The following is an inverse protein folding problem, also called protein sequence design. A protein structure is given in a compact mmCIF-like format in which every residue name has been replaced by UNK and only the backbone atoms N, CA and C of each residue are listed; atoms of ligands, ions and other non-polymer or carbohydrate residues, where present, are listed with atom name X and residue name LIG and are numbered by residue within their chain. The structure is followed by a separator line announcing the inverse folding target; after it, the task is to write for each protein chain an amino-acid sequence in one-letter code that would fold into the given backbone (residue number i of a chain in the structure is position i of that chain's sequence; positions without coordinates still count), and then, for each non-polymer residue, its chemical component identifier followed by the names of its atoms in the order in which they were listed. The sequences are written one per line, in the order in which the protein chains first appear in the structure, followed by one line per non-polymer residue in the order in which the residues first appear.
data_IF_434925745927
#
_entry.id   IF_434925745927
#
_cell.length_a   1.000
_cell.length_b   1.000
_cell.length_c   1.000
_cell.angle_alpha   90.00
_cell.angle_beta   90.00
_cell.angle_gamma   90.00
#
_symmetry.space_group_name_H-M   'P 1'
#
loop_
_entity.id
_entity.type
_entity.pdbx_description
1 polymer ?
#
# COMPACT_ATOMS: atom_id res chain seq x y z
N UNK A 1 1.26 -10.90 -26.86
CA UNK A 1 2.65 -9.77 -26.06
C UNK A 1 1.52 -8.38 -26.09
N UNK A 2 2.30 -8.02 -27.67
CA UNK A 2 1.69 -6.29 -27.77
C UNK A 2 0.25 -5.72 -27.40
N UNK A 3 -0.69 -6.41 -27.42
CA UNK A 3 -1.71 -6.42 -26.52
C UNK A 3 -2.01 -6.07 -25.22
N UNK A 4 -1.18 -7.26 -24.24
CA UNK A 4 -1.12 -7.20 -22.63
C UNK A 4 -0.24 -5.61 -21.87
N UNK A 5 0.83 -5.31 -23.14
CA UNK A 5 1.51 -4.27 -22.74
C UNK A 5 0.48 -2.97 -22.95
N UNK A 6 0.07 -2.64 -23.90
CA UNK A 6 -0.76 -1.55 -23.86
C UNK A 6 -1.94 -1.81 -22.89
N UNK A 7 -2.59 -2.81 -22.65
CA UNK A 7 -3.53 -2.53 -21.78
C UNK A 7 -3.22 -2.28 -20.32
N UNK A 8 -2.12 -3.22 -20.14
CA UNK A 8 -1.62 -2.42 -18.76
C UNK A 8 -1.18 -0.90 -18.79
N UNK A 9 -0.05 -0.41 -19.44
CA UNK A 9 0.19 0.98 -19.67
C UNK A 9 -1.49 2.27 -20.01
N UNK A 10 -2.47 1.55 -20.56
CA UNK A 10 -3.47 2.08 -20.36
C UNK A 10 -4.00 1.95 -18.98
N UNK A 11 -4.52 0.86 -18.25
CA UNK A 11 -4.94 0.67 -17.08
C UNK A 11 -4.14 1.94 -16.06
N UNK A 12 -2.72 1.66 -16.20
CA UNK A 12 -1.79 2.31 -15.24
C UNK A 12 -2.17 4.24 -15.43
N UNK A 13 -2.42 4.51 -16.76
CA UNK A 13 -2.94 6.01 -17.20
C UNK A 13 -3.72 6.03 -16.13
N UNK A 14 -5.37 5.64 -17.04
CA UNK A 14 -6.47 5.93 -16.39
C UNK A 14 -6.65 5.68 -14.58
N UNK A 15 -5.90 4.82 -14.16
CA UNK A 15 -5.43 4.76 -13.08
C UNK A 15 -5.00 5.88 -11.63
N UNK A 16 -3.94 6.55 -12.27
CA UNK A 16 -3.36 7.98 -12.21
C UNK A 16 -4.62 8.94 -12.18
N UNK A 17 -5.25 8.79 -13.34
CA UNK A 17 -6.18 10.08 -13.38
C UNK A 17 -7.08 9.99 -12.12
N UNK A 18 -7.47 8.65 -12.20
CA UNK A 18 -8.98 8.67 -11.17
C UNK A 18 -8.24 9.08 -10.03
N UNK A 19 -7.12 8.50 -9.59
CA UNK A 19 -6.64 9.04 -8.42
C UNK A 19 -6.80 10.44 -8.15
N UNK A 20 -5.81 11.37 -9.39
CA UNK A 20 -6.22 12.22 -9.43
C UNK A 20 -6.76 13.61 -9.27
N UNK A 21 -8.25 13.22 -10.03
CA UNK A 21 -9.55 13.25 -9.94
C UNK A 21 -10.05 13.27 -8.73
N UNK A 22 -10.25 12.02 -7.41
CA UNK A 22 -10.69 11.80 -6.46
C UNK A 22 -9.58 13.45 -5.29
N UNK A 23 -7.92 13.17 -5.90
CA UNK A 23 -7.39 13.96 -4.63
C UNK A 23 -7.84 15.69 -5.22
N UNK A 24 -8.37 15.76 -6.23
CA UNK A 24 -8.85 17.50 -6.74
C UNK A 24 -10.42 17.75 -6.35
N UNK A 25 -11.04 16.93 -6.03
CA UNK A 25 -12.61 16.98 -5.90
C UNK A 25 -12.57 16.62 -4.16
N UNK A 26 -11.90 15.62 -3.43
CA UNK A 26 -12.43 15.29 -1.58
C UNK A 26 -11.85 16.41 -1.18
N UNK A 27 -12.74 16.63 0.07
CA UNK A 27 -12.29 17.55 0.88
C UNK A 27 -11.79 17.01 2.37
N UNK A 28 -12.56 15.88 2.56
CA UNK A 28 -12.79 14.80 3.10
C UNK A 28 -11.54 13.64 3.91
N UNK A 29 -10.58 13.83 4.90
CA UNK A 29 -9.60 13.12 4.12
C UNK A 29 -9.98 11.65 4.53
N UNK A 30 -11.10 10.93 5.39
CA UNK A 30 -11.53 9.95 5.50
C UNK A 30 -12.02 9.18 4.33
N UNK A 31 -12.75 9.95 3.81
CA UNK A 31 -13.41 9.90 2.50
C UNK A 31 -12.24 9.75 0.79
N UNK A 32 -10.97 10.70 0.85
CA UNK A 32 -10.14 10.88 0.10
C UNK A 32 -9.69 9.31 0.36
N UNK A 33 -8.91 8.87 1.37
CA UNK A 33 -8.09 7.78 1.61
C UNK A 33 -8.88 6.69 1.19
N UNK A 34 -9.73 6.10 1.98
CA UNK A 34 -10.71 5.15 1.06
C UNK A 34 -10.93 4.84 -0.20
N UNK A 35 -11.53 6.55 -1.02
CA UNK A 35 -11.87 5.90 -2.59
C UNK A 35 -10.92 5.66 -3.26
N UNK A 36 -9.70 6.09 -2.79
CA UNK A 36 -8.17 5.78 -3.06
C UNK A 36 -7.49 4.24 -3.40
N UNK A 37 -8.17 3.54 -1.82
CA UNK A 37 -7.73 2.16 -1.82
C UNK A 37 -8.73 1.34 -2.50
N UNK A 38 -10.33 2.18 -2.83
CA UNK A 38 -10.85 1.19 -3.97
C UNK A 38 -10.61 1.51 -5.79
N UNK A 39 -10.11 2.68 -5.89
CA UNK A 39 -9.55 2.16 -6.85
C UNK A 39 -8.48 1.64 -7.35
N UNK A 40 -7.28 1.40 -6.55
CA UNK A 40 -6.24 -0.04 -6.23
C UNK A 40 -6.75 -1.03 -6.40
N UNK A 41 -7.75 -1.42 -5.49
CA UNK A 41 -8.57 -2.48 -5.66
C UNK A 41 -9.38 -2.79 -6.52
N UNK A 42 -10.40 -1.97 -6.99
CA UNK A 42 -10.93 -2.13 -8.34
C UNK A 42 -10.57 -1.81 -9.51
N UNK A 43 -9.51 -0.83 -9.73
CA UNK A 43 -9.42 -0.50 -11.12
C UNK A 43 -7.56 -1.79 -11.53
N UNK A 44 -7.00 -1.91 -10.28
CA UNK A 44 -5.67 -2.78 -10.67
C UNK A 44 -6.17 -4.02 -10.45
N UNK A 45 -7.06 -4.62 -10.08
CA UNK A 45 -7.20 -6.14 -9.62
C UNK A 45 -6.75 -6.54 -8.81
N UNK A 46 -6.04 -5.87 -7.28
CA UNK A 46 -5.66 -6.22 -6.09
C UNK A 46 -6.61 -6.78 -5.00
N UNK A 47 -6.25 -7.80 -4.18
CA UNK A 47 -6.89 -8.62 -3.47
C UNK A 47 -6.95 -7.56 -2.15
N UNK A 48 -6.47 -6.68 -1.94
CA UNK A 48 -6.59 -6.05 -0.71
C UNK A 48 -5.55 -4.80 -0.33
N UNK A 49 -6.01 -3.58 -0.48
CA UNK A 49 -5.48 -2.63 -0.01
C UNK A 49 -5.30 -1.57 1.17
N UNK A 50 -4.45 -1.38 2.09
CA UNK A 50 -5.10 -0.26 3.28
C UNK A 50 -3.89 0.60 3.03
N UNK A 51 -4.10 1.74 3.67
CA UNK A 51 -3.46 2.92 4.27
C UNK A 51 -2.98 3.30 5.31
N UNK A 52 -1.68 2.89 5.89
CA UNK A 52 -1.53 2.87 7.56
C UNK A 52 -1.37 4.35 7.87
N UNK A 53 -1.41 4.90 8.77
CA UNK A 53 -0.36 6.25 9.45
C UNK A 53 0.48 5.76 10.34
N UNK A 54 1.74 6.20 11.01
CA UNK A 54 2.72 6.05 12.05
C UNK A 54 2.15 6.92 13.16
N UNK A 55 2.06 5.94 14.32
CA UNK A 55 1.56 6.43 15.87
C UNK A 55 2.68 7.04 16.10
N UNK A 56 2.37 8.96 16.82
CA UNK A 56 3.56 9.73 17.18
C UNK A 56 3.86 8.79 18.77
N UNK A 57 3.60 7.60 18.87
CA UNK A 57 4.13 6.95 20.31
C UNK A 57 5.43 6.03 20.55
N UNK A 58 5.80 5.50 21.52
CA UNK A 58 6.56 5.04 21.29
C UNK A 58 6.74 3.53 21.20
N UNK A 59 5.48 2.99 20.78
CA UNK A 59 5.20 1.61 20.55
C UNK A 59 5.35 1.84 19.24
N UNK A 60 5.85 2.98 18.07
CA UNK A 60 6.49 2.71 16.89
C UNK A 60 5.03 1.65 15.79
N UNK A 61 4.14 1.95 16.35
CA UNK A 61 3.12 1.40 15.74
C UNK A 61 2.50 1.78 14.09
N UNK A 62 2.47 0.96 13.26
CA UNK A 62 1.24 1.69 11.61
C UNK A 62 -0.06 1.51 12.26
N UNK A 63 -0.89 2.64 12.40
CA UNK A 63 -1.98 2.27 12.46
C UNK A 63 -2.62 2.21 10.89
N UNK A 64 -3.87 0.82 10.88
CA UNK A 64 -4.48 1.22 9.39
C UNK A 64 -5.73 2.53 9.60
N UNK A 65 -5.73 2.94 8.58
CA UNK A 65 -6.59 4.34 8.91
C UNK A 65 -7.50 4.09 8.05
N UNK A 66 -7.63 3.38 6.74
CA UNK A 66 -8.63 3.33 5.54
C UNK A 66 -7.96 1.87 5.09
N UNK A 67 -9.04 0.83 4.59
CA UNK A 67 -8.73 -0.57 3.80
C UNK A 67 -9.99 -0.82 2.80
N UNK A 68 -9.45 -1.06 1.84
CA UNK A 68 -10.62 -2.17 0.78
C UNK A 68 -9.82 -3.27 0.52
N UNK A 69 -10.88 -4.28 -0.15
CA UNK A 69 -10.67 -4.96 -0.51
C UNK A 69 -10.83 -7.08 0.74
N UNK A 70 -10.49 -7.74 0.18
CA UNK A 70 -10.74 -8.97 0.89
C UNK A 70 -9.55 -9.08 2.45
N UNK A 71 -10.17 -8.09 3.74
CA UNK A 71 -9.50 -8.19 4.86
C UNK A 71 -9.73 -9.30 5.39
N UNK A 72 -11.28 -9.98 5.66
CA UNK A 72 -11.48 -10.51 6.20
C UNK A 72 -10.82 -10.80 8.03
N UNK A 73 -10.88 -9.59 8.72
CA UNK A 73 -10.24 -9.27 9.77
C UNK A 73 -8.76 -9.35 10.02
N UNK A 74 -7.79 -9.58 8.79
CA UNK A 74 -6.37 -9.98 8.65
C UNK A 74 -5.88 -8.67 9.48
N UNK A 75 -6.33 -6.78 9.25
CA UNK A 75 -5.90 -6.28 9.68
C UNK A 75 -6.24 -6.00 11.49
N UNK A 76 -6.89 -6.73 11.60
CA UNK A 76 -7.11 -6.75 13.15
C UNK A 76 -6.55 -7.99 14.16
N UNK A 77 -5.87 -8.57 13.26
CA UNK A 77 -5.49 -10.12 13.60
C UNK A 77 -3.47 -9.62 13.56
N UNK A 78 -2.71 -8.75 13.05
CA UNK A 78 -1.42 -8.72 13.06
C UNK A 78 -1.15 -7.23 13.63
N UNK A 79 0.27 -7.74 13.81
CA UNK A 79 0.79 -5.90 14.73
C UNK A 79 2.02 -5.53 13.77
N UNK A 80 1.63 -4.38 12.79
CA UNK A 80 2.69 -3.62 12.12
C UNK A 80 3.53 -2.76 12.56
N UNK A 81 4.85 -2.17 13.11
CA UNK A 81 5.39 -1.34 13.18
C UNK A 81 6.47 -1.21 12.66
N UNK A 82 7.43 0.01 12.86
CA UNK A 82 8.63 -0.01 11.97
C UNK A 82 9.67 0.39 13.06
N UNK A 83 10.13 -0.41 13.82
CA UNK A 83 11.22 -0.55 15.02
C UNK A 83 11.98 -1.44 14.38
N UNK A 84 13.19 -2.02 15.25
CA UNK A 84 14.06 -3.06 14.64
C UNK A 84 13.66 -4.74 14.87
N UNK A 85 12.50 -5.03 15.29
CA UNK A 85 11.55 -6.08 15.61
C UNK A 85 11.01 -7.09 14.43
N UNK A 86 10.91 -8.15 14.52
CA UNK A 86 10.56 -8.79 13.02
C UNK A 86 9.11 -8.13 12.90
N UNK A 87 8.73 -7.75 13.68
CA UNK A 87 7.17 -6.65 13.44
C UNK A 87 7.54 -5.56 12.53
N UNK A 88 8.46 -5.14 12.60
CA UNK A 88 9.38 -3.82 12.51
C UNK A 88 9.78 -3.93 10.71
N UNK A 89 10.42 -5.19 10.53
CA UNK A 89 11.38 -5.64 9.34
C UNK A 89 10.46 -6.23 8.11
N UNK A 90 9.46 -6.09 8.39
CA UNK A 90 8.33 -6.57 7.41
C UNK A 90 8.07 -5.41 6.26
N UNK A 91 7.22 -5.50 5.18
CA UNK A 91 7.05 -4.47 4.38
C UNK A 91 7.40 -3.04 4.60
N UNK A 92 6.00 -2.97 5.20
CA UNK A 92 5.33 -1.61 5.87
C UNK A 92 6.42 -0.94 7.13
N UNK A 93 7.34 -1.96 7.42
CA UNK A 93 8.30 -0.86 8.84
C UNK A 93 9.11 -0.67 8.14
N UNK A 94 9.84 -1.36 7.01
CA UNK A 94 11.03 -1.35 5.90
C UNK A 94 10.74 -0.45 5.18
N UNK A 95 9.56 0.03 4.52
CA UNK A 95 9.30 0.75 3.69
C UNK A 95 9.26 2.38 4.42
N UNK A 96 8.84 2.66 5.77
CA UNK A 96 9.24 3.52 6.37
C UNK A 96 10.87 4.06 6.52
N UNK A 97 11.04 3.09 6.96
CA UNK A 97 12.91 3.50 7.52
C UNK A 97 13.45 3.86 6.79
N UNK A 98 13.13 2.98 4.97
CA UNK A 98 14.14 3.30 3.85
C UNK A 98 13.77 4.27 3.38
N UNK A 99 12.76 4.88 3.26
CA UNK A 99 11.94 5.63 2.59
C UNK A 99 11.64 5.00 1.03
N UNK A 100 11.90 3.87 0.52
CA UNK A 100 11.65 3.17 -0.64
C UNK A 100 10.68 1.96 -0.10
N UNK A 101 10.03 1.85 -1.81
CA UNK A 101 9.39 0.77 -1.74
C UNK A 101 9.80 -0.70 -1.50
N UNK A 102 8.86 -1.72 -0.94
CA UNK A 102 9.51 -3.09 -0.09
C UNK A 102 8.77 -3.91 -0.28
N UNK A 103 8.90 -4.67 -1.50
CA UNK A 103 7.86 -5.88 -1.94
C UNK A 103 8.52 -7.40 -1.57
N UNK A 104 7.37 -7.80 -1.26
CA UNK A 104 7.74 -9.81 -0.69
C UNK A 104 7.17 -10.24 -2.07
N UNK A 105 7.92 -10.58 -3.13
CA UNK A 105 7.11 -11.51 -3.71
C UNK A 105 6.89 -13.04 -3.67
N UNK A 106 6.99 -13.53 -2.32
CA UNK A 106 6.49 -14.80 -2.60
C UNK A 106 6.22 -14.42 -0.98
N UNK A 107 4.84 -14.62 -0.18
CA UNK A 107 4.68 -14.31 0.64
C UNK A 107 5.44 -15.72 1.74
N UNK A 108 4.66 -16.77 0.75
CA UNK A 108 4.86 -18.30 1.65
C UNK A 108 6.88 -18.41 1.95
N UNK A 109 7.69 -17.77 1.01
CA UNK A 109 9.27 -17.74 0.95
C UNK A 109 10.04 -16.73 1.69
N UNK A 110 9.01 -15.95 1.75
CA UNK A 110 9.80 -14.32 2.26
C UNK A 110 10.08 -14.42 4.07
N UNK A 111 11.35 -14.75 4.45
CA UNK A 111 11.71 -14.95 5.96
C UNK A 111 11.10 -13.28 6.94
N UNK A 112 11.03 -12.28 5.81
CA UNK A 112 10.96 -10.76 6.46
C UNK A 112 9.57 -10.59 7.18
N UNK A 113 8.36 -11.57 5.77
CA UNK A 113 7.09 -11.74 6.39
C UNK A 113 6.97 -12.50 7.02
N UNK A 114 8.01 -13.08 7.60
CA UNK A 114 7.15 -14.72 8.65
C UNK A 114 6.32 -13.94 9.68
N UNK A 115 6.32 -12.82 10.73
CA UNK A 115 5.03 -13.03 11.49
C UNK A 115 3.86 -12.79 10.89
N UNK A 116 2.97 -12.19 9.26
CA UNK A 116 1.98 -12.22 9.37
C UNK A 116 1.94 -13.05 7.98
N UNK A 117 2.96 -14.06 7.74
CA UNK A 117 2.65 -14.83 6.97
C UNK A 117 1.42 -15.89 6.76
N UNK A 118 1.21 -16.52 8.14
CA UNK A 118 -0.28 -17.40 8.50
C UNK A 118 -1.31 -16.93 7.98
N UNK A 119 -1.72 -15.42 8.83
CA UNK A 119 -3.07 -14.69 8.33
C UNK A 119 -3.02 -14.33 7.19
N UNK A 120 -2.01 -14.05 6.14
CA UNK A 120 -2.10 -13.40 4.67
C UNK A 120 -2.64 -14.91 4.08
N UNK A 121 -2.43 -16.22 4.34
CA UNK A 121 -1.98 -17.28 3.63
C UNK A 121 -3.39 -17.40 3.87
N UNK A 122 -4.13 -17.50 5.11
CA UNK A 122 -5.85 -17.90 5.09
C UNK A 122 -6.63 -17.02 4.16
N UNK A 123 -6.11 -15.95 3.50
CA UNK A 123 -6.75 -15.11 2.82
C UNK A 123 -6.45 -15.24 1.06
N UNK A 124 -5.59 -15.68 1.15
CA UNK A 124 -4.91 -16.11 -0.08
C UNK A 124 -3.78 -15.17 -0.49
N UNK A 125 -3.29 -14.22 -0.34
CA UNK A 125 -2.20 -12.91 -0.56
C UNK A 125 -1.22 -13.95 -0.53
N UNK A 126 -0.06 -14.07 -1.91
CA UNK A 126 0.73 -14.47 -2.79
C UNK A 126 1.94 -13.55 -2.69
N UNK A 127 1.48 -12.31 -2.83
CA UNK A 127 2.44 -11.27 -2.97
C UNK A 127 1.73 -10.13 -2.01
N UNK A 128 2.95 -8.72 -1.72
CA UNK A 128 2.58 -7.91 -1.09
C UNK A 128 4.06 -6.83 -1.39
N UNK A 129 3.06 -5.41 -1.54
CA UNK A 129 4.13 -4.60 -1.40
C UNK A 129 3.53 -3.49 -0.76
N UNK A 130 4.53 -2.64 0.34
CA UNK A 130 4.56 -1.18 0.96
C UNK A 130 5.42 -0.60 0.03
N UNK A 131 4.43 0.68 0.02
CA UNK A 131 5.35 2.40 -0.52
C UNK A 131 5.05 2.99 0.60
N UNK A 132 5.90 3.72 0.94
CA UNK A 132 6.23 4.98 1.70
C UNK A 132 5.02 5.71 1.31
N UNK A 133 4.36 6.70 2.79
CA UNK A 133 4.21 8.00 2.44
C UNK A 133 4.72 9.37 3.16
N UNK A 134 5.11 10.08 2.26
CA UNK A 134 5.95 11.52 3.03
C UNK A 134 5.97 12.68 2.34
N UNK A 135 5.76 13.79 3.11
CA UNK A 135 5.95 14.98 2.33
C UNK A 135 7.62 15.25 2.60
N UNK A 136 7.71 16.14 1.73
CA UNK A 136 9.63 16.73 2.17
C UNK A 136 10.00 16.99 3.07
N UNK A 137 8.82 17.14 4.12
CA UNK A 137 9.02 17.53 5.63
C UNK A 137 8.93 16.33 6.65
N UNK A 138 8.40 15.21 6.42
CA UNK A 138 7.63 14.44 7.58
C UNK A 138 7.39 12.82 6.77
N UNK A 139 7.55 11.62 7.26
CA UNK A 139 7.11 10.36 7.05
C UNK A 139 6.15 10.18 7.91
N UNK A 140 4.96 9.90 7.12
CA UNK A 140 3.77 9.97 7.79
C UNK A 140 3.18 8.62 7.99
N UNK A 141 3.08 7.69 6.87
CA UNK A 141 2.83 6.23 6.85
C UNK A 141 3.37 5.58 5.80
N UNK A 142 2.46 4.74 5.14
CA UNK A 142 2.22 3.84 4.01
C UNK A 142 1.16 3.47 3.14
N UNK A 143 1.35 3.41 1.92
CA UNK A 143 0.23 2.36 1.34
C UNK A 143 0.58 0.85 1.05
N UNK A 144 -0.23 0.04 1.16
CA UNK A 144 -0.11 -1.52 1.88
C UNK A 144 -0.97 -2.56 0.89
N UNK A 145 -0.25 -3.14 -0.03
CA UNK A 145 -0.88 -3.31 -1.36
C UNK A 145 -0.83 -5.20 -1.67
N UNK A 146 -1.75 -5.79 -1.96
CA UNK A 146 -1.57 -7.42 -1.52
C UNK A 146 -2.40 -7.98 -3.03
N UNK A 147 -1.49 -9.03 -3.48
CA UNK A 147 -2.04 -9.78 -4.56
C UNK A 147 -2.27 -11.22 -4.57
N UNK A 148 -2.89 -11.91 -5.16
CA UNK A 148 -3.27 -13.79 -5.33
C UNK A 148 -1.77 -14.03 -5.85
N UNK A 149 -1.11 -13.37 -6.75
CA UNK A 149 -0.11 -13.60 -7.68
C UNK A 149 0.86 -13.83 -6.76
N UNK A 150 2.18 -15.09 -6.97
CA UNK A 150 3.59 -14.31 -6.75
C UNK A 150 4.34 -13.28 -7.61
N UNK A 151 5.04 -12.77 -7.71
CA UNK A 151 5.72 -11.82 -8.73
C UNK A 151 4.60 -10.97 -9.55
N UNK A 152 3.43 -10.64 -8.45
CA UNK A 152 2.85 -9.41 -9.07
C UNK A 152 3.18 -8.31 -8.57
N UNK A 153 4.49 -7.97 -8.13
CA UNK A 153 4.78 -6.77 -8.11
C UNK A 153 6.13 -6.32 -9.20
N UNK A 154 6.23 -6.05 -10.70
CA UNK A 154 7.03 -5.85 -11.79
C UNK A 154 7.51 -4.56 -11.46
N UNK A 155 8.46 -4.55 -12.24
CA UNK A 155 8.71 -2.85 -12.39
C UNK A 155 8.31 -2.19 -13.03
N UNK A 156 7.01 -2.08 -13.90
CA UNK A 156 6.15 -1.60 -14.05
C UNK A 156 5.08 -1.02 -13.26
N UNK A 157 4.84 -2.04 -12.39
CA UNK A 157 3.29 -1.93 -11.26
C UNK A 157 4.17 -1.02 -10.39
N UNK A 158 5.35 -1.34 -10.09
CA UNK A 158 6.31 -0.56 -9.18
C UNK A 158 6.08 0.64 -9.48
N UNK A 159 6.44 1.26 -10.62
CA UNK A 159 6.58 2.72 -11.32
C UNK A 159 5.00 3.34 -11.31
N UNK A 160 3.88 2.49 -11.38
CA UNK A 160 2.68 2.72 -11.64
C UNK A 160 2.26 3.55 -9.75
N UNK A 161 2.57 2.66 -8.92
CA UNK A 161 2.29 2.43 -7.10
C UNK A 161 2.95 3.56 -7.12
N UNK A 162 4.34 3.58 -7.23
CA UNK A 162 5.29 4.79 -6.50
C UNK A 162 4.29 5.99 -7.06
N UNK A 163 4.07 6.30 -8.29
CA UNK A 163 3.00 7.32 -8.89
C UNK A 163 1.95 7.57 -8.10
N UNK A 164 1.23 6.50 -8.06
CA UNK A 164 -0.07 7.13 -6.90
C UNK A 164 0.27 7.36 -5.42
N UNK A 165 1.43 6.73 -5.08
CA UNK A 165 1.45 7.06 -3.53
C UNK A 165 2.03 8.27 -3.63
N UNK A 166 3.12 9.12 -4.51
CA UNK A 166 3.32 10.64 -4.14
C UNK A 166 1.88 11.16 -4.58
N UNK A 167 0.96 10.68 -5.45
CA UNK A 167 -0.36 11.54 -5.77
C UNK A 167 -1.15 12.03 -4.00
N UNK A 168 -1.10 10.40 -3.51
CA UNK A 168 -2.31 10.29 -2.39
C UNK A 168 -0.99 10.96 -1.45
N UNK A 169 0.19 11.28 -1.52
CA UNK A 169 0.99 12.02 -0.13
C UNK A 169 1.02 13.58 -0.46
N UNK A 170 0.84 14.03 -1.67
CA UNK A 170 0.30 15.44 -2.09
C UNK A 170 -0.91 15.90 -1.78
N UNK A 171 -2.00 14.70 -1.78
CA UNK A 171 -3.18 15.27 -1.94
C UNK A 171 -3.77 15.13 -0.26
N UNK A 172 -3.06 14.39 1.04
CA UNK A 172 -3.30 14.71 2.08
C UNK A 172 -2.52 15.50 2.37
N UNK A 173 -1.25 15.81 1.95
CA UNK A 173 -0.65 17.46 2.02
C UNK A 173 -1.43 18.93 2.49
N UNK A 174 -2.00 18.59 1.12
CA UNK A 174 -3.10 19.87 0.41
C UNK A 174 -3.98 19.92 1.37
N UNK A 175 -4.64 18.71 2.16
CA UNK A 175 -6.00 18.92 3.15
C UNK A 175 -5.73 19.27 4.50
N UNK A 176 -4.09 18.68 5.14
CA UNK A 176 -3.85 19.31 6.19
C UNK A 176 -3.19 20.52 6.34
N UNK A 177 -3.12 21.27 5.82
CA UNK A 177 -2.12 22.70 5.23
C UNK A 177 -3.55 23.73 6.13
#
# INVERSE_FOLDING_TARGET
MIKSSLYRANRASLTILQCNKIIETTTDEDVLLKRLCEVIVYSCGYQLCWIGFIDNDPSKRVKPIASVGFDDGYLDNILITWDNTSCGNGPTGMAIKTKKPVVAQNILENKEFEPWREEALKRGYGSSIAIPLYTETKMFGSINIYAPETNAFDQEELKLLETVAENISKGIASLRC
#
